data_IF_711358644483
#
_entry.id   IF_711358644483
#
_cell.length_a   1.000
_cell.length_b   1.000
_cell.length_c   1.000
_cell.angle_alpha   90.00
_cell.angle_beta   90.00
_cell.angle_gamma   90.00
#
_symmetry.space_group_name_H-M   'P 1'
#
loop_
_entity.id
_entity.type
_entity.pdbx_description
1 polymer ?
#
# COMPACT_ATOMS: atom_id res chain seq x y z
N UNK A 1 36.48 32.53 28.77
CA UNK A 1 36.15 30.66 28.55
C UNK A 1 34.41 31.09 28.19
N UNK A 2 33.86 31.01 27.11
CA UNK A 2 32.66 31.28 26.46
C UNK A 2 31.79 30.24 26.96
N UNK A 3 31.01 30.43 28.07
CA UNK A 3 29.92 29.84 28.37
C UNK A 3 28.84 30.01 27.82
N UNK A 4 28.17 28.77 26.85
CA UNK A 4 26.67 28.16 26.72
C UNK A 4 26.03 28.70 25.70
N UNK A 5 25.56 28.11 24.54
CA UNK A 5 24.35 28.21 24.46
C UNK A 5 23.87 26.60 24.59
N UNK A 6 22.98 25.97 25.31
CA UNK A 6 22.36 24.51 25.52
C UNK A 6 21.11 25.00 25.99
N UNK A 7 20.05 25.95 24.94
CA UNK A 7 19.45 26.51 25.29
C UNK A 7 18.01 26.48 24.29
N UNK A 8 18.25 26.00 23.13
CA UNK A 8 18.08 25.73 22.20
C UNK A 8 17.35 24.01 21.69
N UNK A 9 17.02 23.42 22.44
CA UNK A 9 16.95 22.22 21.97
C UNK A 9 15.32 21.51 22.39
N UNK A 10 14.31 22.64 23.26
CA UNK A 10 13.70 21.78 23.91
C UNK A 10 11.98 22.54 22.98
N UNK A 11 12.27 23.28 21.69
CA UNK A 11 11.19 23.40 21.39
C UNK A 11 10.16 22.44 20.04
N UNK A 12 11.09 21.89 19.69
CA UNK A 12 10.61 20.82 18.64
C UNK A 12 9.90 19.77 18.98
N UNK A 13 9.25 19.82 19.77
CA UNK A 13 7.80 18.91 20.48
C UNK A 13 6.26 19.53 19.15
N UNK A 14 6.80 19.35 18.06
CA UNK A 14 5.29 19.21 17.12
C UNK A 14 4.93 18.39 17.29
N UNK A 15 3.65 18.67 17.90
CA UNK A 15 2.47 17.49 17.98
C UNK A 15 1.84 16.92 16.46
N UNK A 16 2.47 15.87 16.44
CA UNK A 16 1.93 15.51 14.72
C UNK A 16 0.44 14.46 15.24
N UNK A 17 -0.10 15.41 15.17
CA UNK A 17 -1.50 14.74 15.37
C UNK A 17 -2.33 14.42 14.43
N UNK A 18 -2.36 12.80 14.41
CA UNK A 18 -2.90 12.27 13.83
C UNK A 18 -4.55 12.78 13.32
N UNK A 19 -5.13 12.77 11.73
CA UNK A 19 -6.24 13.19 11.50
C UNK A 19 -7.37 12.28 12.69
N UNK A 20 -7.68 13.28 13.51
CA UNK A 20 -9.01 12.40 14.52
C UNK A 20 -10.52 12.38 13.54
N UNK A 21 -10.79 11.37 13.85
CA UNK A 21 -12.36 10.79 12.85
C UNK A 21 -13.33 10.51 13.46
N UNK A 22 -14.27 11.30 13.91
CA UNK A 22 -15.28 11.36 14.35
C UNK A 22 -16.66 10.07 14.18
N UNK A 23 -16.61 9.20 15.26
CA UNK A 23 -17.93 7.96 14.70
C UNK A 23 -19.19 8.13 15.61
N UNK A 24 -20.43 8.38 14.96
CA UNK A 24 -21.64 8.28 15.65
C UNK A 24 -22.51 7.12 14.88
N UNK A 25 -23.60 7.36 15.58
CA UNK A 25 -24.73 5.62 14.91
C UNK A 25 -25.61 7.04 14.90
N UNK A 26 -26.48 7.11 13.41
CA UNK A 26 -27.96 7.47 13.32
C UNK A 26 -29.36 7.12 14.00
N UNK A 27 -30.28 7.82 14.29
CA UNK A 27 -31.80 7.46 14.22
C UNK A 27 -32.20 6.09 13.98
N UNK A 28 -31.33 5.43 12.77
CA UNK A 28 -31.73 4.20 11.99
C UNK A 28 -30.32 3.25 12.42
N UNK A 29 -29.51 3.41 13.14
CA UNK A 29 -28.82 2.34 14.16
C UNK A 29 -27.29 2.22 12.92
N UNK A 30 -27.61 2.92 11.91
CA UNK A 30 -26.14 2.74 10.75
C UNK A 30 -24.98 3.53 11.48
N UNK A 31 -23.66 3.28 11.31
CA UNK A 31 -22.48 3.82 11.76
C UNK A 31 -21.80 4.52 10.78
N UNK A 32 -21.01 6.24 10.97
CA UNK A 32 -20.92 6.81 10.65
C UNK A 32 -19.78 7.37 10.85
N UNK A 33 -19.00 8.03 9.58
CA UNK A 33 -17.64 8.74 9.97
C UNK A 33 -16.40 9.26 9.51
N UNK A 34 -16.69 10.53 9.73
CA UNK A 34 -16.33 12.08 9.18
C UNK A 34 -15.81 13.01 10.13
N UNK A 35 -15.37 13.83 9.58
CA UNK A 35 -14.54 15.34 10.64
C UNK A 35 -15.70 16.18 11.22
N UNK A 36 -16.30 16.02 10.49
CA UNK A 36 -17.88 17.14 11.53
C UNK A 36 -19.14 16.00 11.46
N UNK A 37 -19.97 15.94 12.65
CA UNK A 37 -20.81 15.44 13.14
C UNK A 37 -22.11 16.03 12.73
N UNK A 38 -23.38 16.07 12.54
CA UNK A 38 -24.48 16.68 12.11
C UNK A 38 -24.78 16.53 13.60
N UNK A 39 -25.47 18.09 13.77
CA UNK A 39 -25.82 18.65 15.55
C UNK A 39 -26.66 18.16 16.18
N UNK A 40 -27.56 17.13 15.55
CA UNK A 40 -28.47 16.37 15.99
C UNK A 40 -28.62 15.15 16.28
N UNK A 41 -27.28 14.27 16.25
CA UNK A 41 -27.10 12.97 16.70
C UNK A 41 -27.12 12.76 17.93
N UNK A 42 -27.51 12.34 18.59
CA UNK A 42 -27.55 11.64 20.15
C UNK A 42 -26.69 9.76 19.82
N UNK A 43 -25.59 9.96 19.69
CA UNK A 43 -24.77 8.87 19.66
C UNK A 43 -23.30 8.71 20.72
N UNK A 44 -22.97 7.93 21.77
CA UNK A 44 -21.71 8.05 22.34
C UNK A 44 -21.00 8.16 21.28
N UNK A 45 -20.28 8.89 22.22
CA UNK A 45 -18.68 9.63 21.22
C UNK A 45 -17.96 8.76 21.72
N UNK A 46 -17.04 8.04 20.72
CA UNK A 46 -15.92 7.50 20.77
C UNK A 46 -15.36 8.30 19.75
N UNK A 47 -13.70 8.96 19.98
CA UNK A 47 -12.75 9.23 19.10
C UNK A 47 -11.77 8.18 18.24
N UNK A 48 -11.68 7.80 17.29
CA UNK A 48 -11.14 7.16 16.71
C UNK A 48 -9.62 7.43 16.55
N UNK A 49 -8.37 6.95 17.58
CA UNK A 49 -7.43 7.64 17.36
C UNK A 49 -6.54 6.82 16.14
N UNK A 50 -6.42 7.02 15.18
CA UNK A 50 -5.74 6.70 14.15
C UNK A 50 -4.31 7.02 14.34
N UNK A 51 -2.74 6.16 14.76
CA UNK A 51 -1.88 6.03 14.76
C UNK A 51 -1.19 6.32 13.49
N UNK A 52 -0.44 6.82 13.29
CA UNK A 52 0.67 6.41 12.05
C UNK A 52 1.50 4.89 12.46
N UNK A 53 0.90 4.03 12.09
CA UNK A 53 1.70 2.73 11.89
C UNK A 53 2.17 2.14 10.69
N UNK A 54 3.14 3.36 9.98
CA UNK A 54 3.45 3.04 9.18
C UNK A 54 5.11 2.13 9.00
N UNK A 55 4.81 0.66 8.80
CA UNK A 55 6.02 -0.16 8.84
C UNK A 55 6.84 -0.07 7.78
N UNK A 56 7.71 1.37 7.53
CA UNK A 56 9.23 1.13 6.54
C UNK A 56 9.97 0.21 6.39
N UNK A 57 9.97 -0.62 7.21
CA UNK A 57 10.62 -2.11 7.02
C UNK A 57 9.91 -3.19 5.84
N UNK A 58 8.28 -3.23 6.46
CA UNK A 58 7.65 -4.65 5.49
C UNK A 58 7.13 -3.47 3.88
N UNK A 59 7.25 -1.75 3.91
CA UNK A 59 7.02 -1.93 2.92
C UNK A 59 8.44 -1.74 1.88
N UNK A 60 9.58 -1.89 2.50
CA UNK A 60 10.60 -1.85 1.82
C UNK A 60 10.99 -3.14 1.40
N UNK A 61 11.07 -4.08 1.93
CA UNK A 61 10.87 -5.48 2.50
C UNK A 61 9.94 -6.21 0.82
N UNK A 62 8.63 -5.26 0.84
CA UNK A 62 7.71 -5.13 0.00
C UNK A 62 8.30 -4.91 -1.61
N UNK A 63 9.08 -3.85 -1.94
CA UNK A 63 9.75 -3.02 -3.03
C UNK A 63 10.62 -4.27 -3.59
N UNK A 64 11.35 -4.76 -2.02
CA UNK A 64 12.32 -5.80 -3.08
C UNK A 64 11.98 -6.87 -3.16
N UNK A 65 11.11 -7.55 -2.49
CA UNK A 65 10.43 -8.60 -3.55
C UNK A 65 9.80 -8.59 -5.02
N UNK A 66 8.78 -7.33 -4.68
CA UNK A 66 8.65 -7.12 -6.14
C UNK A 66 9.45 -6.90 -7.18
N UNK A 67 10.61 -6.04 -6.88
CA UNK A 67 11.55 -5.93 -8.40
C UNK A 67 12.30 -7.21 -8.50
N UNK A 68 12.08 -8.51 -7.13
CA UNK A 68 12.75 -9.75 -7.72
C UNK A 68 11.79 -10.35 -8.84
N UNK A 69 10.58 -10.79 -8.63
CA UNK A 69 9.41 -11.34 -9.26
C UNK A 69 9.36 -10.16 -10.63
N UNK A 70 9.42 -9.16 -10.78
CA UNK A 70 9.70 -8.41 -12.28
C UNK A 70 10.99 -8.80 -12.83
N UNK A 71 11.86 -9.37 -12.28
CA UNK A 71 12.70 -9.66 -13.39
C UNK A 71 12.65 -11.73 -13.57
N UNK A 72 11.85 -12.00 -12.89
CA UNK A 72 11.57 -13.07 -13.16
C UNK A 72 10.20 -13.69 -14.06
N UNK A 73 9.65 -12.86 -14.02
CA UNK A 73 8.30 -12.49 -14.92
C UNK A 73 8.99 -12.30 -16.12
N UNK A 74 9.58 -10.71 -16.23
CA UNK A 74 10.41 -10.73 -17.67
C UNK A 74 11.21 -11.51 -17.97
N UNK A 75 12.00 -12.29 -17.57
CA UNK A 75 12.75 -13.80 -18.13
C UNK A 75 11.72 -14.91 -18.75
N UNK A 76 10.28 -15.32 -18.01
CA UNK A 76 10.16 -15.89 -18.37
C UNK A 76 8.79 -15.58 -19.70
N UNK A 77 8.23 -14.54 -19.46
CA UNK A 77 7.65 -13.80 -21.08
C UNK A 77 8.88 -13.97 -21.96
N UNK A 78 9.91 -13.58 -21.84
CA UNK A 78 11.21 -13.57 -22.92
C UNK A 78 11.54 -15.01 -23.56
N UNK A 79 11.40 -16.09 -22.54
CA UNK A 79 11.74 -17.54 -23.01
C UNK A 79 10.38 -18.04 -23.91
N UNK A 80 9.29 -17.88 -23.63
CA UNK A 80 7.54 -17.92 -24.22
C UNK A 80 8.09 -17.48 -25.54
N UNK A 81 8.23 -16.06 -25.51
CA UNK A 81 8.14 -15.27 -27.00
C UNK A 81 8.88 -15.73 -27.67
N UNK A 82 10.66 -16.11 -27.19
CA UNK A 82 11.32 -17.14 -28.07
C UNK A 82 11.23 -18.36 -28.94
N UNK A 83 10.65 -18.71 -27.82
CA UNK A 83 9.79 -20.60 -28.15
C UNK A 83 8.58 -20.20 -28.90
N UNK A 84 7.61 -19.48 -28.84
CA UNK A 84 6.41 -19.56 -29.63
C UNK A 84 7.19 -19.03 -31.37
N UNK A 85 8.28 -18.07 -31.04
CA UNK A 85 8.90 -17.25 -32.54
C UNK A 85 9.86 -19.04 -33.07
N UNK A 86 10.67 -19.15 -32.73
CA UNK A 86 11.30 -20.64 -32.89
C UNK A 86 10.20 -21.56 -33.48
N UNK A 87 9.18 -21.79 -33.27
CA UNK A 87 8.01 -23.38 -33.21
C UNK A 87 7.29 -22.28 -34.71
N UNK A 88 6.84 -21.12 -34.62
CA UNK A 88 6.33 -20.44 -35.91
C UNK A 88 7.06 -20.79 -37.13
N UNK A 89 8.38 -20.76 -37.13
CA UNK A 89 9.65 -20.68 -38.00
C UNK A 89 9.77 -22.18 -38.40
N UNK A 90 9.86 -23.14 -37.44
CA UNK A 90 9.88 -24.37 -37.80
C UNK A 90 8.35 -25.09 -38.42
N UNK A 91 7.24 -24.45 -37.96
CA UNK A 91 5.81 -24.88 -38.29
C UNK A 91 5.18 -25.88 -37.95
N UNK A 92 5.77 -26.00 -36.65
CA UNK A 92 5.14 -26.88 -35.55
C UNK A 92 3.95 -25.83 -34.41
N UNK A 93 2.80 -26.34 -34.26
CA UNK A 93 1.93 -25.28 -33.89
C UNK A 93 2.38 -25.99 -32.45
N UNK A 94 2.56 -25.35 -31.69
CA UNK A 94 2.58 -25.89 -29.94
C UNK A 94 1.03 -25.29 -29.54
N UNK A 95 0.22 -25.55 -28.83
CA UNK A 95 -1.00 -25.05 -28.20
C UNK A 95 -0.50 -24.63 -26.79
N UNK A 96 -0.57 -23.50 -26.41
CA UNK A 96 0.17 -22.65 -25.07
C UNK A 96 -0.98 -23.42 -23.95
N UNK A 97 0.04 -23.96 -23.25
CA UNK A 97 -0.61 -24.98 -22.08
C UNK A 97 -1.44 -23.74 -21.40
N UNK A 98 -2.29 -23.80 -20.41
CA UNK A 98 -3.34 -22.97 -19.73
C UNK A 98 -2.36 -22.38 -18.60
N UNK A 99 -1.34 -22.19 -18.09
CA UNK A 99 -0.63 -21.50 -17.07
C UNK A 99 0.48 -21.03 -18.41
N UNK A 100 0.69 -21.34 -19.56
CA UNK A 100 1.84 -20.37 -20.42
C UNK A 100 0.70 -19.20 -20.87
N UNK A 101 -0.24 -19.20 -21.20
CA UNK A 101 -1.70 -18.58 -20.99
C UNK A 101 -1.57 -17.23 -20.39
N UNK A 102 -1.61 -17.40 -19.32
CA UNK A 102 -1.78 -16.75 -17.65
C UNK A 102 -0.36 -15.94 -17.90
N UNK A 103 0.66 -16.60 -17.96
CA UNK A 103 1.85 -16.01 -17.52
C UNK A 103 2.29 -14.74 -18.92
N UNK A 104 1.15 -14.23 -20.02
CA UNK A 104 0.65 -13.15 -21.23
C UNK A 104 0.45 -11.96 -20.67
N UNK A 105 -0.35 -12.18 -20.33
CA UNK A 105 -1.70 -11.57 -19.38
C UNK A 105 -1.26 -10.60 -18.06
N UNK A 106 -0.31 -11.06 -17.29
CA UNK A 106 0.49 -10.59 -15.81
C UNK A 106 1.64 -9.39 -16.45
#
# INVERSE_FOLDING_TARGET
MKLTPIVFIFFCNTVCSAAAINKWVDSDGQIHYGDDRPLESPASESTLVIHDSFDEESYRAAIKRYAVYEKEVKLKEKKLREKIKKEKRSGKKHPLTESEKYDLYL
#
